data_IF_209608440995
#
_entry.id   IF_209608440995
#
_cell.length_a   1.000
_cell.length_b   1.000
_cell.length_c   1.000
_cell.angle_alpha   90.00
_cell.angle_beta   90.00
_cell.angle_gamma   90.00
#
_symmetry.space_group_name_H-M   'P 1'
#
loop_
_entity.id
_entity.type
_entity.pdbx_description
1 polymer ?
#
# COMPACT_ATOMS: atom_id res chain seq x y z
N UNK A 1 8.52 30.91 5.04
CA UNK A 1 9.89 30.44 4.55
C UNK A 1 9.67 29.15 4.79
N UNK A 2 8.97 28.47 6.23
CA UNK A 2 8.65 27.73 6.44
C UNK A 2 7.91 26.40 5.88
N UNK A 3 6.64 27.23 5.44
CA UNK A 3 5.29 27.15 5.07
C UNK A 3 5.46 26.55 3.25
N UNK A 4 6.64 27.39 3.02
CA UNK A 4 6.62 27.13 1.19
C UNK A 4 7.85 25.36 1.34
N UNK A 5 8.63 25.69 2.12
CA UNK A 5 9.61 24.32 2.02
C UNK A 5 8.88 23.28 2.30
N UNK A 6 7.95 22.96 3.35
CA UNK A 6 6.83 22.22 3.36
C UNK A 6 5.80 21.77 2.36
N UNK A 7 5.44 22.93 1.95
CA UNK A 7 4.49 22.41 0.72
C UNK A 7 5.60 21.93 -0.44
N UNK A 8 6.80 22.02 -0.59
CA UNK A 8 7.62 21.27 -1.56
C UNK A 8 8.18 20.36 -1.77
N UNK A 9 8.12 19.58 -0.15
CA UNK A 9 8.29 18.90 0.29
C UNK A 9 7.39 17.25 0.27
N UNK A 10 6.06 17.85 0.12
CA UNK A 10 4.74 17.47 0.13
C UNK A 10 4.56 16.57 -1.22
N UNK A 11 4.54 17.85 -1.99
CA UNK A 11 4.83 17.67 -3.35
C UNK A 11 5.74 16.60 -3.90
N UNK A 12 6.92 16.46 -3.38
CA UNK A 12 7.84 15.80 -4.21
C UNK A 12 7.71 14.36 -3.10
N UNK A 13 7.03 14.45 -1.76
CA UNK A 13 6.80 12.99 -1.44
C UNK A 13 5.31 12.14 -2.28
N UNK A 14 4.14 13.47 -3.20
CA UNK A 14 3.52 13.09 -3.32
C UNK A 14 3.84 12.43 -5.40
N UNK A 15 4.05 13.02 -5.52
CA UNK A 15 4.78 12.53 -6.90
C UNK A 15 6.47 10.99 -6.72
N UNK A 16 6.79 10.95 -5.81
CA UNK A 16 7.54 9.97 -5.54
C UNK A 16 6.12 8.74 -5.35
N UNK A 17 5.44 8.81 -4.39
CA UNK A 17 4.29 7.89 -3.82
C UNK A 17 3.90 7.27 -5.04
N UNK A 18 2.66 8.15 -5.83
CA UNK A 18 2.66 7.67 -7.18
C UNK A 18 3.11 7.40 -8.35
N UNK A 19 4.64 7.66 -8.24
CA UNK A 19 5.47 7.01 -9.10
C UNK A 19 5.68 5.65 -8.48
N UNK A 20 5.85 5.57 -7.18
CA UNK A 20 6.19 4.08 -6.82
C UNK A 20 4.74 3.05 -6.88
N UNK A 21 3.56 3.53 -6.67
CA UNK A 21 2.60 2.70 -6.61
C UNK A 21 2.38 2.73 -8.01
N UNK A 22 2.86 3.18 -9.31
CA UNK A 22 2.66 2.84 -10.62
C UNK A 22 3.02 1.88 -11.07
N UNK A 23 4.64 1.74 -10.69
CA UNK A 23 5.61 1.42 -10.68
C UNK A 23 5.44 -0.40 -10.61
N UNK A 24 4.58 -0.11 -9.26
CA UNK A 24 4.18 -1.60 -8.91
C UNK A 24 2.99 -2.19 -9.32
N UNK A 25 2.22 -1.37 -9.83
CA UNK A 25 1.19 -1.78 -11.15
C UNK A 25 1.91 -2.07 -12.46
N UNK A 26 2.93 -1.75 -12.29
CA UNK A 26 3.81 -1.89 -13.85
C UNK A 26 4.60 -3.35 -13.72
N UNK A 27 4.33 -3.84 -12.62
CA UNK A 27 5.71 -5.07 -12.35
C UNK A 27 7.53 -4.49 -12.28
N UNK A 28 7.62 -3.12 -12.66
CA UNK A 28 8.92 -2.65 -12.38
C UNK A 28 9.40 -2.25 -11.32
N UNK A 29 8.82 -2.21 -10.19
CA UNK A 29 9.44 -1.85 -9.11
C UNK A 29 10.19 -3.17 -7.87
N UNK A 30 11.37 -2.90 -7.85
CA UNK A 30 12.52 -3.86 -7.24
C UNK A 30 12.29 -4.44 -5.96
N UNK A 31 11.39 -3.47 -4.94
CA UNK A 31 10.86 -3.87 -3.67
C UNK A 31 12.15 -3.55 -2.82
N UNK A 32 13.55 -2.76 -3.32
CA UNK A 32 14.55 -2.20 -2.39
C UNK A 32 14.26 -1.03 -1.96
N UNK A 33 14.86 -0.82 -0.63
CA UNK A 33 14.34 0.30 0.55
C UNK A 33 14.43 1.89 -0.43
N UNK A 34 16.01 1.41 -1.17
CA UNK A 34 16.35 2.65 -1.99
C UNK A 34 15.77 2.86 -2.95
N UNK A 35 14.68 1.87 -3.68
CA UNK A 35 13.59 2.62 -4.80
C UNK A 35 12.24 3.74 -3.89
N UNK A 36 12.35 3.49 -2.41
CA UNK A 36 11.48 4.23 -1.56
C UNK A 36 11.85 5.35 -1.24
N UNK A 37 13.61 6.07 -1.41
CA UNK A 37 14.22 6.90 -1.06
C UNK A 37 13.65 8.06 -1.87
N UNK A 38 13.63 9.42 -1.16
CA UNK A 38 13.65 10.66 -1.36
C UNK A 38 14.83 11.25 -1.05
N UNK A 39 15.72 11.69 -2.09
CA UNK A 39 17.00 12.33 -2.28
C UNK A 39 16.77 14.09 -2.29
N UNK A 40 16.77 14.65 -1.04
CA UNK A 40 16.83 16.14 -0.85
C UNK A 40 18.62 16.89 -1.47
N UNK A 41 18.05 17.77 -2.20
CA UNK A 41 19.56 18.41 -2.61
C UNK A 41 19.25 19.65 -1.79
N UNK A 42 20.54 19.80 -1.01
CA UNK A 42 20.36 20.78 0.21
C UNK A 42 21.10 22.38 -0.60
N UNK A 43 20.75 22.52 -1.83
CA UNK A 43 21.07 23.81 -2.48
C UNK A 43 20.15 24.59 -3.11
N UNK A 44 18.68 24.12 -2.22
CA UNK A 44 17.55 24.85 -3.05
C UNK A 44 17.44 26.46 -2.37
N UNK A 45 18.12 26.36 -1.33
CA UNK A 45 17.47 27.37 -0.15
C UNK A 45 18.57 28.52 -0.38
N UNK A 46 19.02 28.73 -0.87
CA UNK A 46 20.28 30.10 -1.03
C UNK A 46 20.77 30.61 -2.59
N UNK A 47 19.48 30.76 -3.49
CA UNK A 47 19.57 31.51 -4.69
C UNK A 47 18.46 32.98 -4.74
N UNK A 48 18.70 33.71 -3.59
CA UNK A 48 17.99 34.94 -3.62
C UNK A 48 18.93 36.18 -3.91
N UNK A 49 19.37 37.25 -5.13
CA UNK A 49 19.61 38.18 -5.44
C UNK A 49 21.27 38.75 -5.02
N UNK A 50 21.69 39.27 -6.38
CA UNK A 50 22.40 40.35 -5.93
C UNK A 50 23.77 40.02 -7.22
N UNK A 51 23.60 40.99 -8.02
CA UNK A 51 24.97 41.27 -9.23
C UNK A 51 25.98 41.85 -8.68
N UNK A 52 27.29 41.24 -8.91
CA UNK A 52 28.18 42.59 -9.38
C UNK A 52 29.45 42.01 -9.14
N UNK A 53 30.57 43.00 -10.08
CA UNK A 53 31.72 42.17 -10.95
C UNK A 53 32.57 41.59 -9.51
N UNK A 54 34.00 41.35 -10.07
CA UNK A 54 35.72 41.35 -8.91
C UNK A 54 36.04 40.19 -9.67
N UNK A 55 37.19 39.88 -10.12
CA UNK A 55 37.98 39.23 -10.32
C UNK A 55 39.31 38.65 -9.46
N UNK A 56 39.81 37.88 -8.92
CA UNK A 56 40.97 37.12 -8.91
C UNK A 56 41.04 35.40 -8.69
N UNK A 57 41.87 34.92 -8.59
CA UNK A 57 42.82 33.97 -8.14
C UNK A 57 43.47 33.83 -7.67
N UNK A 58 43.24 32.89 -6.74
CA UNK A 58 44.63 32.31 -5.86
C UNK A 58 44.44 31.08 -5.19
N UNK A 59 45.11 30.06 -5.07
CA UNK A 59 45.10 28.68 -4.04
C UNK A 59 44.89 28.06 -3.16
N UNK A 60 44.40 27.28 -3.03
CA UNK A 60 44.26 25.98 -1.99
C UNK A 60 43.21 25.88 -1.42
N UNK A 61 43.21 24.53 -1.42
CA UNK A 61 42.51 23.21 -0.85
C UNK A 61 41.39 22.78 -1.13
N UNK A 62 41.02 21.90 -1.69
CA UNK A 62 40.20 20.61 -1.87
C UNK A 62 39.62 19.95 -1.04
N UNK A 63 38.77 20.55 0.34
CA UNK A 63 37.92 20.68 0.72
C UNK A 63 36.81 20.36 -0.27
N UNK A 64 36.25 18.59 -0.71
CA UNK A 64 35.21 18.14 -0.66
C UNK A 64 34.30 18.47 0.24
N UNK A 65 33.82 19.13 0.55
CA UNK A 65 32.52 18.89 1.43
C UNK A 65 31.45 18.84 0.20
N UNK A 66 31.76 16.97 1.18
CA UNK A 66 31.04 16.03 1.07
C UNK A 66 29.51 16.41 1.44
N UNK A 67 27.97 17.33 0.37
CA UNK A 67 27.12 17.41 0.88
C UNK A 67 26.57 16.60 1.20
N UNK A 68 26.34 15.98 2.10
CA UNK A 68 25.46 14.57 2.26
C UNK A 68 24.23 14.66 2.02
N UNK A 69 23.65 14.16 0.72
CA UNK A 69 22.16 14.14 0.38
C UNK A 69 21.80 13.39 1.17
N UNK A 70 20.86 13.94 2.19
CA UNK A 70 19.79 13.22 3.04
C UNK A 70 18.84 12.92 2.01
N UNK A 71 19.19 11.44 2.38
CA UNK A 71 18.54 10.47 1.95
C UNK A 71 17.10 9.53 2.24
N UNK A 72 15.88 9.80 2.34
CA UNK A 72 14.66 9.92 3.84
C UNK A 72 13.85 8.69 2.99
N UNK A 73 13.54 7.46 3.27
CA UNK A 73 12.46 6.54 3.36
C UNK A 73 10.80 7.23 4.30
N UNK A 74 10.16 8.32 4.06
CA UNK A 74 9.38 8.74 4.49
C UNK A 74 7.70 7.49 4.49
N UNK A 75 7.71 6.80 3.47
CA UNK A 75 6.70 5.83 3.83
C UNK A 75 6.59 5.09 5.13
N UNK A 76 8.26 4.61 5.96
CA UNK A 76 7.57 3.69 6.83
C UNK A 76 7.70 4.56 8.31
N UNK A 77 7.46 6.06 8.41
CA UNK A 77 7.04 6.47 9.40
C UNK A 77 5.42 6.44 9.58
N UNK A 78 4.87 5.88 9.08
CA UNK A 78 3.45 5.59 9.56
C UNK A 78 3.34 4.25 10.17
N UNK A 79 4.39 3.79 10.47
CA UNK A 79 4.67 2.55 12.02
C UNK A 79 4.94 3.27 12.60
N UNK A 80 5.65 4.29 13.13
CA UNK A 80 5.71 5.06 14.12
C UNK A 80 4.34 5.52 15.09
N UNK A 81 3.11 5.42 14.70
CA UNK A 81 1.58 5.75 14.77
C UNK A 81 1.41 4.16 15.47
N UNK A 82 0.56 4.41 16.49
CA UNK A 82 -0.39 3.25 17.13
C UNK A 82 -1.17 3.18 16.47
N UNK A 83 -2.12 3.57 15.49
CA UNK A 83 -3.45 3.27 14.58
C UNK A 83 -2.94 3.01 12.97
N UNK A 84 -1.80 2.35 13.00
CA UNK A 84 -0.89 1.95 11.57
C UNK A 84 -1.17 0.35 11.45
N UNK A 85 -1.73 -0.02 12.52
CA UNK A 85 -2.22 -1.71 12.36
C UNK A 85 -3.80 -1.44 13.05
N UNK A 86 -4.43 -2.57 12.16
CA UNK A 86 -5.31 -3.13 12.45
C UNK A 86 -5.78 -3.49 14.27
N UNK A 87 -6.76 -3.45 15.04
CA UNK A 87 -6.76 -4.30 16.43
C UNK A 87 -6.38 -5.48 16.57
N UNK A 88 -5.73 -6.44 17.26
CA UNK A 88 -4.70 -7.38 17.62
C UNK A 88 -6.24 -8.41 17.33
N UNK A 89 -7.37 -8.76 17.70
CA UNK A 89 -8.30 -9.55 17.74
C UNK A 89 -9.25 -9.28 16.62
N UNK A 90 -8.95 -9.55 15.53
CA UNK A 90 -10.50 -9.93 14.56
C UNK A 90 -10.22 -11.48 14.28
N UNK A 91 -11.44 -11.53 13.56
CA UNK A 91 -12.34 -13.18 13.66
C UNK A 91 -11.54 -13.44 12.55
N UNK A 92 -10.97 -14.83 12.98
CA UNK A 92 -10.48 -15.81 11.83
C UNK A 92 -11.28 -15.98 10.55
N UNK A 93 -10.72 -15.83 9.23
CA UNK A 93 -11.56 -16.29 7.85
C UNK A 93 -11.80 -17.62 7.88
N UNK A 94 -12.53 -18.25 7.68
CA UNK A 94 -13.52 -19.46 7.68
C UNK A 94 -13.52 -19.88 6.18
N UNK A 95 -13.04 -20.49 5.64
CA UNK A 95 -13.35 -21.02 4.26
C UNK A 95 -13.59 -22.70 4.12
N UNK A 96 -13.90 -23.30 3.07
CA UNK A 96 -14.18 -24.42 2.77
C UNK A 96 -13.22 -24.79 1.96
N UNK A 97 -12.02 -25.78 2.40
CA UNK A 97 -11.31 -26.33 1.39
C UNK A 97 -11.10 -26.10 -0.01
N UNK A 98 -12.30 -26.24 -0.79
CA UNK A 98 -12.56 -25.88 -2.25
C UNK A 98 -12.29 -24.78 -2.84
N UNK A 99 -12.38 -23.85 -1.72
CA UNK A 99 -12.59 -22.19 -1.64
C UNK A 99 -10.81 -21.97 -2.22
N UNK A 100 -9.69 -22.73 -1.40
CA UNK A 100 -8.17 -22.00 -1.55
C UNK A 100 -7.74 -22.23 -3.20
N UNK A 101 -8.01 -23.12 -4.08
CA UNK A 101 -7.60 -23.06 -5.21
C UNK A 101 -8.37 -22.19 -6.20
N UNK A 102 -9.82 -21.41 -5.89
CA UNK A 102 -10.38 -20.29 -6.34
C UNK A 102 -9.71 -19.29 -5.84
N UNK A 103 -8.94 -19.28 -4.85
CA UNK A 103 -8.54 -17.84 -4.60
C UNK A 103 -6.81 -17.90 -5.12
N UNK A 104 -6.21 -18.84 -5.14
CA UNK A 104 -4.98 -18.88 -5.77
C UNK A 104 -5.13 -18.66 -7.30
N UNK A 105 -6.70 -18.77 -7.92
CA UNK A 105 -6.63 -18.71 -9.54
C UNK A 105 -6.98 -17.55 -9.61
N UNK A 106 -7.66 -16.79 -8.66
CA UNK A 106 -7.91 -15.54 -8.82
C UNK A 106 -6.41 -14.21 -8.85
N UNK A 107 -5.72 -14.79 -7.47
CA UNK A 107 -4.48 -14.11 -7.31
C UNK A 107 -3.46 -14.28 -8.28
N UNK A 108 -2.97 -15.22 -8.96
CA UNK A 108 -2.52 -15.75 -10.09
C UNK A 108 -3.13 -15.05 -11.69
N UNK A 109 -4.22 -15.02 -11.82
CA UNK A 109 -4.65 -13.96 -13.01
C UNK A 109 -4.68 -12.73 -12.35
N UNK A 110 -5.01 -12.30 -11.71
CA UNK A 110 -4.79 -10.59 -11.09
C UNK A 110 -3.34 -10.27 -11.57
N UNK A 111 -2.23 -11.46 -10.89
CA UNK A 111 -0.76 -11.07 -11.18
C UNK A 111 -0.44 -10.99 -12.80
N UNK A 112 -0.69 -12.17 -13.81
CA UNK A 112 -0.37 -11.94 -15.12
C UNK A 112 -1.67 -10.79 -15.94
N UNK A 113 -2.34 -10.08 -14.96
CA UNK A 113 -3.30 -9.30 -15.91
C UNK A 113 -2.43 -7.53 -16.12
N UNK A 114 -0.79 -7.88 -15.12
CA UNK A 114 0.02 -6.90 -15.01
C UNK A 114 1.44 -7.35 -16.31
N UNK A 115 1.51 -8.94 -16.70
CA UNK A 115 2.65 -9.39 -17.09
C UNK A 115 2.33 -8.94 -18.77
N UNK A 116 3.55 -8.39 -19.11
CA UNK A 116 3.12 -8.78 -21.07
C UNK A 116 3.41 -10.44 -21.12
N UNK A 117 1.83 -10.25 -22.19
CA UNK A 117 1.59 -11.83 -22.48
C UNK A 117 2.56 -12.22 -23.50
N UNK A 118 3.04 -13.59 -23.26
CA UNK A 118 4.06 -14.13 -24.08
C UNK A 118 3.43 -15.56 -24.71
N UNK A 119 4.19 -15.75 -26.29
CA UNK A 119 3.37 -16.66 -26.80
C UNK A 119 1.90 -16.92 -27.22
N UNK A 120 1.58 -17.90 -26.72
CA UNK A 120 -0.09 -18.68 -26.89
C UNK A 120 -0.38 -17.87 -25.89
N UNK A 121 -0.26 -17.06 -24.75
CA UNK A 121 -0.95 -16.03 -23.92
C UNK A 121 -1.44 -14.62 -24.33
N UNK A 122 -0.72 -14.62 -25.60
CA UNK A 122 -1.72 -13.62 -26.36
C UNK A 122 -2.99 -13.59 -26.49
N UNK A 123 -3.13 -14.80 -27.28
CA UNK A 123 -4.69 -14.99 -27.13
C UNK A 123 -5.79 -14.82 -26.28
N UNK A 124 -5.39 -14.89 -25.00
CA UNK A 124 -6.17 -14.73 -23.65
C UNK A 124 -5.78 -13.30 -23.46
N UNK A 125 -5.14 -12.72 -23.48
CA UNK A 125 -4.86 -11.22 -23.09
C UNK A 125 -5.25 -9.82 -24.07
N UNK A 126 -6.23 -9.19 -23.44
CA UNK A 126 -6.69 -8.10 -23.99
C UNK A 126 -5.81 -6.42 -23.64
N UNK A 127 -5.19 -5.72 -24.82
CA UNK A 127 -4.36 -5.20 -24.02
C UNK A 127 -5.01 -3.66 -23.98
N UNK A 128 -4.38 -2.72 -23.12
CA UNK A 128 -5.25 -1.41 -22.68
C UNK A 128 -5.07 -0.87 -23.65
N UNK A 129 -6.14 0.11 -23.91
CA UNK A 129 -6.41 1.15 -24.74
C UNK A 129 -6.99 2.27 -24.15
N UNK A 130 -6.08 3.36 -24.31
CA UNK A 130 -6.34 4.70 -23.54
C UNK A 130 -7.87 5.40 -24.91
N UNK A 131 -7.43 5.38 -25.71
CA UNK A 131 -8.59 5.99 -26.82
C UNK A 131 -10.05 5.56 -26.37
N UNK A 132 -10.26 3.83 -26.02
CA UNK A 132 -11.26 3.44 -25.68
C UNK A 132 -11.44 2.95 -24.33
N UNK A 133 -10.79 3.68 -23.16
CA UNK A 133 -10.73 3.54 -22.01
C UNK A 133 -10.41 1.90 -21.52
N UNK A 134 -10.27 0.76 -22.67
CA UNK A 134 -9.98 -0.33 -22.27
C UNK A 134 -9.03 -0.98 -21.27
N UNK A 135 -9.08 -1.05 -20.16
CA UNK A 135 -7.80 -1.64 -19.24
C UNK A 135 -7.15 -2.90 -19.50
N UNK A 136 -6.29 -3.25 -19.59
CA UNK A 136 -5.45 -4.62 -19.75
C UNK A 136 -6.42 -5.80 -18.79
N UNK A 137 -6.29 -6.44 -19.78
CA UNK A 137 -7.03 -7.72 -19.09
C UNK A 137 -6.91 -9.32 -19.56
N UNK A 138 -7.16 -10.11 -18.65
CA UNK A 138 -6.35 -11.56 -19.33
C UNK A 138 -8.11 -12.26 -18.82
N UNK A 139 -8.35 -12.57 -20.11
CA UNK A 139 -9.80 -13.83 -20.37
C UNK A 139 -9.13 -15.13 -21.07
N UNK A 140 -9.93 -16.16 -20.05
CA UNK A 140 -9.07 -17.30 -19.98
C UNK A 140 -10.23 -18.42 -19.57
N UNK A 141 -10.85 -19.53 -20.07
CA UNK A 141 -11.33 -20.89 -19.95
C UNK A 141 -10.58 -21.78 -19.23
N UNK A 142 -10.64 -21.76 -17.72
CA UNK A 142 -9.51 -22.51 -17.15
C UNK A 142 -10.83 -24.24 -16.21
N UNK A 143 -10.25 -25.15 -16.62
CA UNK A 143 -10.85 -26.37 -15.76
C UNK A 143 -10.29 -26.50 -14.08
N UNK A 144 -11.31 -26.72 -13.47
CA UNK A 144 -11.05 -26.27 -12.00
C UNK A 144 -12.13 -27.41 -11.41
N UNK A 145 -12.14 -28.30 -10.67
CA UNK A 145 -12.83 -30.12 -10.53
C UNK A 145 -13.37 -30.32 -11.76
N UNK A 146 -14.69 -30.44 -11.43
CA UNK A 146 -15.53 -30.99 -12.52
C UNK A 146 -16.32 -29.47 -13.16
N UNK A 147 -15.50 -28.32 -12.93
CA UNK A 147 -16.33 -26.99 -13.88
C UNK A 147 -15.57 -26.19 -14.87
N UNK A 148 -16.11 -26.13 -15.72
CA UNK A 148 -15.14 -24.81 -16.82
C UNK A 148 -15.70 -23.15 -15.93
N UNK A 149 -14.55 -22.68 -15.41
CA UNK A 149 -14.22 -21.96 -14.80
C UNK A 149 -13.84 -21.03 -15.75
N UNK A 150 -14.51 -19.48 -16.02
CA UNK A 150 -14.16 -18.35 -17.05
C UNK A 150 -13.38 -17.35 -15.72
N UNK A 151 -12.24 -17.27 -16.35
CA UNK A 151 -11.44 -16.41 -15.60
C UNK A 151 -11.31 -14.79 -16.28
N UNK A 152 -11.98 -13.79 -15.34
CA UNK A 152 -11.36 -12.40 -16.12
C UNK A 152 -11.48 -11.32 -15.25
N UNK A 153 -9.65 -11.22 -15.20
CA UNK A 153 -9.07 -11.10 -14.79
C UNK A 153 -8.47 -9.56 -15.47
N UNK A 154 -8.72 -8.18 -14.54
CA UNK A 154 -8.37 -6.75 -14.56
C UNK A 154 -7.24 -6.10 -14.01
N UNK A 155 -6.59 -5.54 -15.23
CA UNK A 155 -5.31 -4.66 -14.40
C UNK A 155 -5.71 -3.13 -13.86
N UNK A 156 -5.63 -3.11 -12.69
CA UNK A 156 -5.11 -1.76 -12.06
C UNK A 156 -5.24 -0.55 -12.58
N UNK A 157 -5.55 0.77 -12.36
CA UNK A 157 -5.32 2.10 -13.38
C UNK A 157 -3.46 2.04 -13.17
N UNK A 158 -3.57 3.09 -14.35
CA UNK A 158 -1.92 3.35 -14.50
C UNK A 158 -1.35 4.64 -13.85
N UNK A 159 -2.20 4.51 -13.22
CA UNK A 159 -1.86 6.17 -12.23
C UNK A 159 -2.16 6.39 -10.94
N UNK A 160 -1.96 6.19 -9.85
CA UNK A 160 -2.50 6.08 -8.48
C UNK A 160 -3.41 7.77 -7.92
N UNK A 161 -2.85 8.23 -8.19
CA UNK A 161 -3.12 9.76 -8.21
C UNK A 161 -4.22 10.30 -8.74
N UNK A 162 -4.70 10.00 -10.34
CA UNK A 162 -5.66 10.12 -11.33
C UNK A 162 -7.09 9.38 -10.82
N UNK A 163 -6.70 8.42 -10.06
CA UNK A 163 -7.60 7.67 -8.96
C UNK A 163 -7.93 8.64 -7.68
N UNK A 164 -7.12 8.88 -7.14
CA UNK A 164 -7.02 8.95 -6.05
C UNK A 164 -7.93 10.57 -5.99
N UNK A 165 -7.91 11.46 -6.93
CA UNK A 165 -8.14 12.96 -6.85
C UNK A 165 -9.25 12.92 -7.79
N UNK A 166 -9.42 12.35 -9.18
CA UNK A 166 -10.36 12.24 -10.36
C UNK A 166 -11.31 11.64 -10.44
N UNK A 167 -11.85 10.41 -9.27
CA UNK A 167 -12.35 9.50 -9.52
C UNK A 167 -13.92 9.76 -9.66
N UNK A 168 -14.53 10.66 -10.86
CA UNK A 168 -15.50 11.45 -10.07
C UNK A 168 -16.76 10.36 -11.49
N UNK A 169 -17.01 9.04 -10.85
CA UNK A 169 -17.99 8.45 -11.12
C UNK A 169 -19.32 8.56 -10.65
N UNK A 170 -20.56 8.83 -11.83
CA UNK A 170 -21.42 9.06 -10.96
C UNK A 170 -21.71 7.38 -10.18
N UNK A 171 -22.32 7.07 -9.38
CA UNK A 171 -23.07 5.79 -9.08
C UNK A 171 -23.92 5.41 -9.81
N UNK A 172 -23.77 4.57 -10.62
CA UNK A 172 -24.51 3.33 -11.33
C UNK A 172 -25.34 2.06 -10.63
N UNK A 173 -26.47 2.23 -10.63
CA UNK A 173 -26.88 0.76 -10.24
C UNK A 173 -26.72 -0.40 -10.97
N UNK A 174 -25.99 -1.49 -10.66
CA UNK A 174 -25.26 -2.58 -10.90
C UNK A 174 -26.28 -3.71 -11.78
N UNK A 175 -27.65 -3.28 -12.35
CA UNK A 175 -28.71 -3.97 -12.98
C UNK A 175 -28.01 -4.43 -13.64
N UNK A 176 -28.82 -5.87 -14.21
CA UNK A 176 -28.16 -6.77 -15.22
C UNK A 176 -26.59 -7.31 -15.01
N UNK A 177 -25.60 -6.36 -14.38
CA UNK A 177 -24.55 -7.28 -14.00
C UNK A 177 -24.24 -8.38 -13.64
N UNK A 178 -25.07 -8.96 -12.90
CA UNK A 178 -24.90 -10.28 -12.31
C UNK A 178 -26.25 -11.56 -12.70
N UNK A 179 -26.72 -10.90 -13.49
CA UNK A 179 -28.13 -11.30 -13.18
C UNK A 179 -28.33 -12.78 -14.73
N UNK A 180 -27.14 -12.88 -15.11
CA UNK A 180 -26.62 -13.48 -16.47
C UNK A 180 -26.97 -15.07 -16.08
N UNK A 181 -28.08 -15.73 -16.38
CA UNK A 181 -28.36 -17.11 -16.90
C UNK A 181 -27.59 -18.16 -17.30
N UNK A 182 -26.65 -17.87 -17.35
CA UNK A 182 -25.62 -18.71 -18.49
C UNK A 182 -24.59 -19.08 -17.39
N UNK A 183 -24.46 -18.46 -16.32
CA UNK A 183 -23.40 -18.44 -15.24
C UNK A 183 -24.35 -18.98 -13.78
N UNK A 184 -23.76 -20.43 -13.63
CA UNK A 184 -24.43 -21.30 -12.36
C UNK A 184 -23.81 -20.53 -11.36
N UNK A 185 -22.80 -19.61 -11.45
CA UNK A 185 -21.63 -19.11 -10.25
C UNK A 185 -21.17 -18.28 -10.71
N UNK A 186 -20.97 -16.99 -9.64
CA UNK A 186 -20.01 -15.82 -10.33
C UNK A 186 -19.21 -15.44 -9.24
N UNK A 187 -18.06 -15.33 -9.14
CA UNK A 187 -16.95 -15.04 -7.85
C UNK A 187 -16.46 -13.23 -8.31
N UNK A 188 -16.49 -12.54 -7.30
CA UNK A 188 -15.85 -11.53 -7.61
C UNK A 188 -14.52 -11.20 -6.49
N UNK A 189 -13.53 -11.38 -6.78
CA UNK A 189 -12.65 -11.08 -5.76
C UNK A 189 -11.34 -10.31 -6.70
N UNK A 190 -11.31 -9.39 -5.01
CA UNK A 190 -10.03 -8.31 -5.27
C UNK A 190 -8.63 -8.54 -4.35
N UNK A 191 -8.15 -7.23 -5.28
CA UNK A 191 -6.61 -7.17 -4.07
C UNK A 191 -6.61 -6.11 -4.22
N UNK A 192 -6.05 -5.63 -2.93
CA UNK A 192 -6.11 -4.08 -2.68
C UNK A 192 -6.99 -3.37 -3.51
N UNK A 193 -8.09 -3.01 -3.70
CA UNK A 193 -8.48 -2.18 -4.45
C UNK A 193 -9.14 -0.99 -3.28
N UNK A 194 -9.64 0.08 -3.88
CA UNK A 194 -9.70 1.07 -3.15
C UNK A 194 -11.36 1.13 -2.63
N UNK A 195 -11.62 1.96 -1.77
CA UNK A 195 -13.10 2.52 -1.82
C UNK A 195 -14.18 3.00 -2.85
N UNK A 196 -15.18 2.40 -3.53
CA UNK A 196 -15.78 2.37 -4.58
C UNK A 196 -17.36 2.87 -4.10
N UNK A 197 -17.72 3.09 -3.22
CA UNK A 197 -19.01 3.18 -2.93
C UNK A 197 -19.78 3.38 -1.82
N UNK A 198 -20.66 4.55 -1.97
CA UNK A 198 -21.10 5.21 -0.86
C UNK A 198 -21.85 3.99 0.26
N UNK A 199 -22.37 2.96 -0.04
CA UNK A 199 -22.68 1.86 0.90
C UNK A 199 -21.89 0.78 0.76
N UNK A 200 -21.68 -0.04 1.59
CA UNK A 200 -20.81 -1.21 1.65
C UNK A 200 -21.56 -2.10 0.51
N UNK A 201 -21.49 -2.69 -0.30
CA UNK A 201 -21.56 -3.57 -1.69
C UNK A 201 -21.14 -4.43 -0.96
N UNK A 202 -22.43 -5.74 -0.54
CA UNK A 202 -22.66 -7.01 -0.21
C UNK A 202 -22.91 -8.02 -1.06
N UNK A 203 -22.73 -9.03 -0.87
CA UNK A 203 -22.90 -10.38 -1.64
C UNK A 203 -24.96 -10.36 -1.56
N UNK A 204 -25.41 -10.64 -2.55
CA UNK A 204 -26.90 -10.49 -2.71
C UNK A 204 -27.19 -11.89 -2.10
N UNK A 205 -27.93 -11.53 -0.89
CA UNK A 205 -29.10 -12.75 0.07
C UNK A 205 -29.68 -13.68 -1.04
N UNK A 206 -29.96 -13.75 -2.31
CA UNK A 206 -30.48 -14.67 -2.91
C UNK A 206 -29.49 -15.77 -3.15
N UNK A 207 -30.59 -16.82 -3.43
CA UNK A 207 -30.18 -18.35 -3.10
C UNK A 207 -29.30 -18.50 -4.73
N UNK A 208 -29.67 -18.38 -5.38
CA UNK A 208 -28.76 -17.87 -6.70
C UNK A 208 -27.01 -17.83 -6.39
N UNK A 209 -26.96 -16.50 -5.46
CA UNK A 209 -25.24 -16.34 -4.88
C UNK A 209 -24.96 -16.51 -3.92
N UNK A 210 -25.69 -17.53 -2.77
CA UNK A 210 -25.53 -18.76 -1.75
C UNK A 210 -23.99 -19.21 -2.59
N UNK A 211 -23.24 -19.90 -3.27
CA UNK A 211 -22.18 -19.81 -3.52
C UNK A 211 -21.24 -19.58 -4.06
N UNK A 212 -21.56 -18.45 -4.67
CA UNK A 212 -20.59 -17.25 -4.77
C UNK A 212 -19.97 -16.65 -4.10
N UNK A 213 -18.55 -16.12 -4.38
CA UNK A 213 -17.64 -15.61 -3.61
C UNK A 213 -17.41 -13.67 -4.17
N UNK A 214 -17.85 -13.13 -2.59
CA UNK A 214 -17.23 -11.64 -3.38
C UNK A 214 -16.62 -11.06 -1.95
N UNK A 215 -15.28 -11.06 -2.34
CA UNK A 215 -14.49 -11.41 -1.31
C UNK A 215 -13.45 -9.92 -1.60
N UNK A 216 -12.81 -9.16 -0.92
CA UNK A 216 -11.71 -7.81 -0.93
C UNK A 216 -10.73 -8.72 -0.15
N UNK A 217 -9.23 -8.56 -0.82
CA UNK A 217 -8.06 -8.97 0.08
C UNK A 217 -7.52 -7.89 0.07
N UNK A 218 -6.92 -7.32 1.52
CA UNK A 218 -6.19 -6.30 1.67
C UNK A 218 -4.57 -6.93 2.52
N UNK A 219 -3.97 -6.44 1.97
CA UNK A 219 -2.65 -6.15 3.04
C UNK A 219 -2.85 -5.48 4.30
N UNK A 220 -2.47 -5.72 5.19
CA UNK A 220 -2.82 -4.76 6.51
C UNK A 220 -0.87 -3.79 5.78
N UNK A 221 -1.38 -2.33 6.34
CA UNK A 221 -0.38 -1.61 5.83
C UNK A 221 -0.84 -0.79 4.32
N UNK A 222 -1.70 -1.90 3.58
CA UNK A 222 -1.64 -1.11 2.18
C UNK A 222 -2.51 0.02 2.06
N UNK A 223 -1.62 1.23 1.39
CA UNK A 223 -2.29 2.57 1.23
C UNK A 223 -4.16 2.39 0.49
N UNK A 224 -3.88 1.79 -0.51
CA UNK A 224 -4.99 1.64 -1.74
C UNK A 224 -6.35 1.75 -1.39
N UNK A 225 -6.63 0.26 -0.48
CA UNK A 225 -7.54 0.36 -0.07
C UNK A 225 -8.56 1.49 0.61
N UNK A 226 -7.48 2.05 1.56
CA UNK A 226 -8.19 3.56 2.13
C UNK A 226 -8.34 5.18 1.27
N UNK A 227 -7.63 5.14 0.24
CA UNK A 227 -6.96 5.94 -0.21
C UNK A 227 -8.04 7.00 -1.29
N UNK A 228 -9.30 7.14 -0.57
CA UNK A 228 -9.98 8.33 -0.48
C UNK A 228 -9.37 10.17 -0.91
N UNK A 229 -9.89 10.91 -1.32
CA UNK A 229 -9.15 12.04 -2.08
C UNK A 229 -9.03 12.72 -0.38
N UNK A 230 -9.53 12.71 1.05
CA UNK A 230 -9.04 12.92 2.03
C UNK A 230 -8.53 12.30 2.77
N UNK A 231 -8.02 11.15 3.01
CA UNK A 231 -7.48 10.30 3.39
C UNK A 231 -6.30 10.41 2.82
N UNK A 232 -5.89 10.37 1.47
CA UNK A 232 -4.72 10.59 0.40
C UNK A 232 -3.67 12.01 1.08
N UNK A 233 -4.62 12.81 0.91
CA UNK A 233 -4.33 14.56 1.43
C UNK A 233 -3.71 14.35 3.40
N UNK A 234 -4.42 13.76 4.20
CA UNK A 234 -4.00 13.38 5.09
C UNK A 234 -2.42 12.49 5.23
N UNK A 235 -2.49 11.27 4.86
CA UNK A 235 -1.28 10.56 4.03
C UNK A 235 0.29 11.10 3.96
N UNK A 236 -0.22 11.89 3.06
CA UNK A 236 0.82 13.11 3.12
C UNK A 236 1.25 14.10 3.62
N UNK A 237 0.35 14.65 4.34
CA UNK A 237 0.99 15.24 5.06
C UNK A 237 1.54 14.75 7.06
N UNK A 238 0.87 13.48 6.87
CA UNK A 238 1.56 12.39 7.75
C UNK A 238 3.28 11.84 7.60
N UNK A 239 3.84 12.39 6.13
CA UNK A 239 4.68 11.40 5.68
C UNK A 239 5.74 12.84 5.89
N UNK A 240 5.03 14.14 5.42
CA UNK A 240 5.41 15.00 5.67
C UNK A 240 5.87 15.84 7.04
N UNK A 241 4.97 15.29 7.70
CA UNK A 241 5.20 15.45 9.19
C UNK A 241 6.61 14.97 10.25
N UNK A 242 7.09 15.69 11.52
CA UNK A 242 8.43 15.01 11.94
C UNK A 242 7.64 14.13 12.38
N UNK A 243 8.75 13.09 12.67
CA UNK A 243 8.13 11.67 13.26
C UNK A 243 7.92 11.81 14.97
N UNK A 244 7.13 11.46 15.40
CA UNK A 244 6.90 11.07 16.77
C UNK A 244 7.82 10.87 17.62
N UNK A 245 7.76 11.62 18.83
CA UNK A 245 8.90 11.79 19.45
C UNK A 245 10.11 12.72 19.52
N UNK A 246 10.58 13.69 18.08
CA UNK A 246 11.57 14.09 17.45
C UNK A 246 11.33 15.13 18.32
N UNK A 247 12.24 16.02 19.76
CA UNK A 247 12.17 16.76 20.08
C UNK A 247 12.93 17.88 19.06
N UNK A 248 12.36 18.69 18.21
CA UNK A 248 13.10 19.55 17.55
C UNK A 248 13.86 20.54 18.23
N UNK A 249 15.40 19.94 17.70
CA UNK A 249 16.25 21.35 18.69
C UNK A 249 15.86 22.34 17.95
N UNK A 250 15.40 23.24 18.13
CA UNK A 250 14.98 24.49 17.64
C UNK A 250 16.03 25.53 17.95
N UNK A 251 17.21 25.84 17.60
CA UNK A 251 18.17 26.69 17.26
C UNK A 251 19.26 26.46 18.65
N UNK A 252 20.57 26.48 18.55
CA UNK A 252 21.56 28.05 18.49
C UNK A 252 22.76 27.55 18.15
N UNK A 253 23.85 28.57 18.27
CA UNK A 253 25.03 28.96 17.25
C UNK A 253 26.17 28.36 17.77
N UNK A 254 26.98 27.60 16.82
CA UNK A 254 28.49 27.59 17.20
C UNK A 254 28.92 26.85 17.62
N UNK A 255 29.43 26.09 17.30
CA UNK A 255 30.79 24.90 17.45
C UNK A 255 32.04 25.10 18.77
N UNK A 256 32.00 25.27 20.25
CA UNK A 256 32.46 24.99 20.81
C UNK A 256 32.96 23.26 21.13
N UNK A 257 34.49 23.12 21.01
CA UNK A 257 35.34 22.07 21.45
C UNK A 257 34.76 20.97 22.64
N UNK A 258 34.42 19.83 22.78
CA UNK A 258 34.25 19.08 23.51
C UNK A 258 35.29 18.18 23.88
N UNK A 259 36.00 18.37 25.25
CA UNK A 259 36.99 17.69 25.75
C UNK A 259 36.05 16.26 26.52
N UNK A 260 36.29 15.33 26.27
CA UNK A 260 35.77 13.75 27.15
C UNK A 260 35.89 14.06 28.64
N UNK A 261 35.01 13.80 29.45
CA UNK A 261 35.03 13.26 30.60
C UNK A 261 34.64 11.59 30.81
N UNK A 262 35.12 11.03 31.78
CA UNK A 262 34.92 9.77 32.07
C UNK A 262 33.95 8.89 32.50
N UNK A 263 33.12 7.90 32.04
CA UNK A 263 31.61 7.56 32.14
C UNK A 263 31.74 7.15 34.27
N UNK A 264 31.43 7.42 34.68
CA UNK A 264 30.33 6.90 36.13
C UNK A 264 29.32 6.67 35.53
N UNK A 265 29.07 5.60 35.99
CA UNK A 265 27.83 4.09 36.04
C UNK A 265 26.48 5.03 36.81
N UNK A 266 25.30 5.39 36.49
CA UNK A 266 24.21 5.39 37.02
C UNK A 266 22.98 4.47 36.81
N UNK A 267 22.48 3.71 37.68
CA UNK A 267 21.41 2.46 37.50
C UNK A 267 20.13 3.65 37.05
N UNK A 268 19.74 3.85 36.08
CA UNK A 268 18.61 4.71 35.94
C UNK A 268 17.15 3.57 35.48
N UNK A 269 15.92 3.71 36.33
CA UNK A 269 14.76 2.56 36.63
C UNK A 269 14.54 2.58 34.73
N UNK A 270 13.50 1.58 35.13
CA UNK A 270 12.62 1.90 33.01
C UNK A 270 11.94 3.09 33.50
N UNK A 271 11.86 4.26 32.44
CA UNK A 271 11.11 5.05 31.85
C UNK A 271 9.32 4.37 32.06
N UNK A 272 8.48 4.82 32.69
CA UNK A 272 7.29 4.71 32.15
C UNK A 272 6.72 4.92 30.56
N UNK A 273 6.12 3.92 30.05
CA UNK A 273 5.54 3.79 28.65
C UNK A 273 5.23 5.07 28.23
N UNK A 274 5.47 5.83 27.16
CA UNK A 274 5.09 7.30 26.73
C UNK A 274 4.27 6.64 25.91
N UNK A 275 2.74 7.20 26.14
CA UNK A 275 1.37 7.15 25.54
C UNK A 275 1.74 7.10 23.68
N UNK A 276 1.89 6.09 22.88
CA UNK A 276 1.45 6.11 21.58
C UNK A 276 0.88 6.93 21.07
N UNK A 277 2.01 8.04 20.32
CA UNK A 277 0.60 8.62 19.23
C UNK A 277 -0.07 7.92 18.47
N UNK A 278 -1.40 8.77 18.06
CA UNK A 278 -2.09 8.37 17.02
C UNK A 278 -2.40 9.02 15.84
N UNK A 279 -2.16 8.93 14.87
CA UNK A 279 -2.55 9.69 13.81
C UNK A 279 -4.00 9.84 13.52
N UNK A 280 -4.27 11.50 13.78
CA UNK A 280 -6.03 12.02 13.35
C UNK A 280 -6.19 11.68 11.69
N UNK A 281 -7.12 9.91 11.19
CA UNK A 281 -7.81 9.58 10.17
C UNK A 281 -9.16 10.90 9.67
N UNK A 282 -8.65 11.08 8.82
CA UNK A 282 -10.52 11.73 8.36
C UNK A 282 -11.18 10.75 8.27
N UNK A 283 -12.54 11.32 8.48
CA UNK A 283 -13.67 10.20 8.06
C UNK A 283 -13.48 9.58 6.22
N UNK A 284 -14.05 8.19 6.45
CA UNK A 284 -14.06 8.05 4.91
C UNK A 284 -15.41 8.10 4.69
N UNK A 285 -15.52 8.70 3.49
CA UNK A 285 -17.31 8.74 2.81
C UNK A 285 -17.09 7.17 2.21
N UNK A 286 -16.63 6.94 1.50
CA UNK A 286 -16.55 5.60 0.58
C UNK A 286 -16.43 4.07 1.48
N UNK A 287 -16.85 3.31 0.56
CA UNK A 287 -16.57 1.96 1.53
C UNK A 287 -15.94 0.76 0.53
N UNK A 288 -15.50 0.14 0.62
CA UNK A 288 -14.85 -1.04 -0.12
C UNK A 288 -15.73 -2.10 -0.60
N UNK A 289 -15.94 -2.86 -1.38
CA UNK A 289 -16.61 -3.62 -2.13
C UNK A 289 -17.00 -5.50 -1.46
N UNK A 290 -17.68 -6.26 -1.04
CA UNK A 290 -17.48 -7.44 -0.65
C UNK A 290 -17.09 -7.59 0.64
N UNK A 291 -17.21 -9.12 0.80
CA UNK A 291 -16.80 -8.87 2.61
C UNK A 291 -15.13 -8.95 3.01
N UNK A 292 -14.67 -8.07 3.22
CA UNK A 292 -12.89 -7.71 4.06
C UNK A 292 -12.16 -8.33 4.42
N UNK A 293 -11.49 -9.01 3.77
CA UNK A 293 -10.47 -9.75 4.41
C UNK A 293 -9.02 -9.01 4.68
N UNK A 294 -8.15 -9.06 5.93
CA UNK A 294 -6.75 -8.62 5.93
C UNK A 294 -5.75 -9.68 5.83
N UNK A 295 -4.67 -9.72 5.08
CA UNK A 295 -3.56 -10.61 5.46
C UNK A 295 -3.05 -9.59 6.34
N UNK A 296 -2.59 -10.48 7.19
CA UNK A 296 -1.46 -9.30 8.23
C UNK A 296 -0.38 -10.73 8.84
N UNK A 297 0.26 -10.47 9.05
CA UNK A 297 1.76 -11.30 9.58
C UNK A 297 1.90 -11.39 11.58
N UNK A 298 2.47 -12.06 11.66
CA UNK A 298 2.53 -11.72 13.50
C UNK A 298 3.16 -10.72 13.69
N UNK A 299 2.78 -9.64 15.19
CA UNK A 299 3.52 -9.04 15.79
C UNK A 299 4.85 -9.09 15.83
N UNK A 300 5.29 -10.27 16.00
CA UNK A 300 6.72 -10.45 16.63
C UNK A 300 7.49 -11.65 15.89
N UNK A 301 7.13 -11.63 14.15
CA UNK A 301 7.83 -12.41 13.57
C UNK A 301 9.11 -11.56 12.93
N UNK A 302 9.96 -12.78 13.81
CA UNK A 302 11.48 -12.55 13.53
C UNK A 302 11.20 -12.54 11.32
N UNK A 303 12.78 -12.80 10.96
CA UNK A 303 13.12 -13.36 9.47
C UNK A 303 12.74 -14.54 9.23
N UNK A 304 12.37 -15.29 10.31
CA UNK A 304 11.70 -17.03 9.87
C UNK A 304 10.02 -16.81 9.58
N UNK A 305 9.97 -16.12 10.22
CA UNK A 305 7.94 -15.89 10.44
C UNK A 305 7.12 -15.42 9.02
N UNK A 306 8.14 -15.25 7.99
CA UNK A 306 7.61 -15.45 6.55
C UNK A 306 6.08 -16.44 6.00
N UNK A 307 6.25 -17.38 6.63
CA UNK A 307 5.31 -18.39 6.02
C UNK A 307 4.15 -18.48 7.36
N UNK A 308 4.24 -17.05 8.17
CA UNK A 308 2.75 -17.08 9.73
C UNK A 308 2.19 -16.07 9.14
N UNK A 309 1.86 -16.33 8.12
CA UNK A 309 0.27 -15.53 7.46
C UNK A 309 -1.24 -16.01 7.84
N UNK A 310 -1.89 -14.65 8.48
CA UNK A 310 -3.01 -14.86 8.88
C UNK A 310 -3.97 -14.33 8.17
N UNK A 311 -5.27 -14.68 7.64
CA UNK A 311 -6.77 -14.37 7.07
C UNK A 311 -7.83 -13.94 8.43
N UNK A 312 -7.96 -12.74 8.39
CA UNK A 312 -9.15 -11.96 9.61
C UNK A 312 -9.92 -11.33 8.74
N UNK A 313 -10.90 -11.07 9.38
CA UNK A 313 -12.42 -10.46 9.01
C UNK A 313 -12.27 -9.04 9.21
N UNK A 314 -12.43 -8.31 8.63
CA UNK A 314 -12.65 -6.59 9.00
C UNK A 314 -13.30 -6.11 8.38
N UNK A 315 -14.26 -4.87 9.58
CA UNK A 315 -14.70 -4.42 9.06
C UNK A 315 -14.76 -2.57 7.99
N UNK A 316 -15.54 -2.19 7.46
CA UNK A 316 -15.14 -0.57 6.90
C UNK A 316 -15.01 0.25 8.47
N UNK A 317 -15.95 0.11 8.80
CA UNK A 317 -15.38 0.98 10.49
C UNK A 317 -14.14 0.96 11.17
N UNK A 318 -13.74 -0.38 11.10
CA UNK A 318 -12.19 -0.98 11.86
C UNK A 318 -11.43 0.12 10.91
N UNK A 319 -11.16 -0.72 9.45
CA UNK A 319 -10.41 -0.04 8.80
C UNK A 319 -10.52 1.48 8.41
N UNK A 320 -11.53 2.36 8.57
CA UNK A 320 -11.96 3.68 8.56
C UNK A 320 -10.90 4.34 9.78
N UNK A 321 -10.62 3.65 11.00
CA UNK A 321 -9.81 4.13 11.78
C UNK A 321 -8.36 4.01 11.64
N UNK A 322 -7.49 2.89 11.04
CA UNK A 322 -6.22 3.20 11.05
C UNK A 322 -5.54 4.07 9.72
N UNK A 323 -4.38 3.95 9.87
CA UNK A 323 -3.48 4.81 8.90
C UNK A 323 -2.27 3.78 8.00
N UNK A 324 -2.34 3.09 7.27
CA UNK A 324 -2.42 2.45 6.20
C UNK A 324 -1.38 3.36 4.94
N UNK A 325 -0.18 2.97 5.12
CA UNK A 325 0.63 3.79 4.17
C UNK A 325 2.12 3.28 3.43
N UNK A 326 2.45 1.87 3.82
CA UNK A 326 3.04 1.33 3.50
C UNK A 326 2.93 0.58 1.43
N UNK A 327 3.45 1.84 0.53
CA UNK A 327 3.24 1.51 -0.62
C UNK A 327 3.73 0.06 -0.95
N UNK A 328 4.56 -0.66 -0.30
CA UNK A 328 5.10 -2.45 -0.98
C UNK A 328 3.91 -3.41 -0.66
N UNK A 329 3.30 -3.16 0.68
CA UNK A 329 2.06 -4.05 1.12
C UNK A 329 1.32 -4.00 -0.49
N UNK A 330 1.41 -3.33 -1.06
CA UNK A 330 0.41 -2.95 -2.55
C UNK A 330 0.46 -3.77 -3.31
N UNK A 331 1.64 -4.48 -3.40
CA UNK A 331 2.29 -5.22 -4.38
C UNK A 331 1.62 -6.82 -4.83
N UNK A 332 0.89 -6.68 -5.85
CA UNK A 332 0.53 -7.80 -6.05
C UNK A 332 0.85 -9.66 -6.37
N UNK A 333 2.33 -9.42 -6.00
CA UNK A 333 2.92 -10.56 -5.66
C UNK A 333 3.02 -11.06 -4.12
N UNK A 334 2.75 -9.48 -3.38
CA UNK A 334 2.95 -10.28 -1.70
C UNK A 334 1.52 -10.27 -1.41
N UNK A 335 0.31 -10.29 -2.01
CA UNK A 335 -0.76 -10.80 -2.03
C UNK A 335 -0.89 -12.49 -2.57
N UNK A 336 -0.49 -12.29 -4.01
CA UNK A 336 -0.15 -13.92 -4.47
C UNK A 336 0.73 -14.83 -3.39
N UNK A 337 1.82 -14.18 -2.75
CA UNK A 337 2.46 -15.42 -1.86
C UNK A 337 1.76 -14.81 -0.94
N UNK A 338 0.74 -14.49 -0.09
CA UNK A 338 -0.22 -14.47 1.60
C UNK A 338 -1.39 -15.30 0.91
N UNK A 339 -1.82 -15.23 -0.41
CA UNK A 339 -2.93 -16.30 -0.26
C UNK A 339 -2.26 -18.00 -0.74
N UNK A 340 -1.31 -17.81 -1.70
CA UNK A 340 -0.49 -19.07 -1.15
C UNK A 340 0.28 -20.22 0.26
N UNK A 341 0.59 -18.76 0.57
CA UNK A 341 0.41 -19.52 2.07
C UNK A 341 -0.66 -20.07 3.29
N UNK A 342 -1.59 -19.15 2.69
CA UNK A 342 -2.92 -19.80 3.05
C UNK A 342 -3.75 -20.93 2.98
N UNK A 343 -3.24 -21.13 1.44
CA UNK A 343 -3.60 -22.34 1.16
C UNK A 343 -3.19 -23.82 1.12
N UNK A 344 -1.71 -23.59 1.12
CA UNK A 344 -0.45 -24.68 1.89
C UNK A 344 -0.77 -24.84 3.26
N UNK A 345 -0.90 -23.78 4.08
CA UNK A 345 -1.29 -23.97 5.74
C UNK A 345 -2.81 -24.78 5.54
N UNK A 346 -3.79 -24.66 4.83
CA UNK A 346 -5.07 -25.11 4.72
C UNK A 346 -5.44 -26.73 4.37
N UNK A 347 -4.59 -27.15 3.27
CA UNK A 347 -4.06 -28.73 3.17
C UNK A 347 -2.98 -28.98 3.89
N UNK A 348 -1.85 -28.65 4.62
CA UNK A 348 -0.77 -29.15 5.32
C UNK A 348 -1.69 -29.57 6.75
N UNK A 349 -2.43 -28.67 7.42
CA UNK A 349 -2.90 -28.38 8.70
C UNK A 349 -3.54 -29.54 9.09
N UNK A 350 -4.10 -30.23 7.94
CA UNK A 350 -4.86 -31.61 8.07
C UNK A 350 -4.06 -32.79 7.83
N UNK A 351 -2.74 -32.90 7.50
CA UNK A 351 -2.13 -33.94 7.40
C UNK A 351 -1.43 -34.49 9.32
N UNK A 352 -1.39 -33.35 10.01
CA UNK A 352 -0.60 -33.00 11.54
C UNK A 352 -2.14 -33.16 12.36
N UNK A 353 -3.03 -33.18 12.07
CA UNK A 353 -4.34 -33.23 13.10
C UNK A 353 -4.82 -34.23 12.74
#
# INVERSE_FOLDING_TARGET
>A
MEENAQETLQALISTKLDSVITSIDGEEFGGKEQDLVIKEDPLVGLRGGGDSAGREVARGANRAISTAVISTNYFAKVHLYANSKLPPNLPPLQLYLPTYPLLCLAANYSQRAYTKPTGEEREAFVNADWRMGTKAMVIKSVPIDDMNCVVFAIRGSQTFMDWAVNLNSAPVSPTDFLDDAGFKRIHCITFGTPPISLLPLNKPATHRYKKSLFMSFINEGDPVPRADKAYVRSLLSLYASPAPGTKCIASVPALKSCKRPKAKRANSAPAAPTKATTWKVPPGELSNAGRLVVLREPRNAGAEAQDDVKAEITSDQELRTVVFGDPVMHMMKVYARRIEVLATKAVTARIWA
#
